data_IF_115308255264
#
_entry.id   IF_115308255264
#
_cell.length_a   1.000
_cell.length_b   1.000
_cell.length_c   1.000
_cell.angle_alpha   90.00
_cell.angle_beta   90.00
_cell.angle_gamma   90.00
#
_symmetry.space_group_name_H-M   'P 1'
#
loop_
_entity.id
_entity.type
_entity.pdbx_description
1 polymer ?
#
# COMPACT_ATOMS: atom_id res chain seq x y z
N UNK A 1 -6.76 1.27 -33.76
CA UNK A 1 -6.32 1.27 -32.25
C UNK A 1 -7.46 0.65 -31.16
N UNK A 2 -7.62 -0.67 -30.72
CA UNK A 2 -8.58 -1.64 -30.24
C UNK A 2 -9.18 -0.74 -29.04
N UNK A 3 -10.49 -0.70 -29.33
CA UNK A 3 -11.17 0.29 -28.19
C UNK A 3 -10.91 -0.12 -26.40
N UNK A 4 -10.84 -1.73 -26.53
CA UNK A 4 -10.71 -2.45 -24.92
C UNK A 4 -8.92 -1.61 -24.50
N UNK A 5 -7.92 -1.77 -25.49
CA UNK A 5 -7.19 -1.03 -24.90
C UNK A 5 -6.74 0.08 -24.08
N UNK A 6 -7.91 0.69 -25.02
CA UNK A 6 -8.01 2.51 -24.85
C UNK A 6 -8.51 2.37 -23.34
N UNK A 7 -9.59 1.52 -22.77
CA UNK A 7 -10.34 1.57 -22.03
C UNK A 7 -9.82 1.19 -20.56
N UNK A 8 -9.05 0.05 -21.02
CA UNK A 8 -7.85 -0.47 -19.86
C UNK A 8 -7.06 0.76 -19.58
N UNK A 9 -6.32 1.15 -20.29
CA UNK A 9 -5.29 2.29 -19.56
C UNK A 9 -5.84 3.65 -19.26
N UNK A 10 -7.37 3.81 -19.55
CA UNK A 10 -8.41 4.97 -18.74
C UNK A 10 -8.52 4.63 -17.39
N UNK A 11 -9.11 3.45 -17.54
CA UNK A 11 -9.08 3.37 -15.79
C UNK A 11 -7.52 2.57 -15.10
N UNK A 12 -6.25 2.20 -15.77
CA UNK A 12 -5.58 2.31 -14.60
C UNK A 12 -4.98 3.91 -14.51
N UNK A 13 -5.32 4.95 -15.62
CA UNK A 13 -4.60 6.18 -15.44
C UNK A 13 -5.86 7.10 -13.81
N UNK A 14 -7.30 6.63 -13.84
CA UNK A 14 -8.21 6.82 -12.98
C UNK A 14 -7.98 6.04 -11.67
N UNK A 15 -7.52 5.25 -11.85
CA UNK A 15 -6.89 4.58 -10.21
C UNK A 15 -6.02 4.78 -9.43
N UNK A 16 -4.05 5.21 -10.66
CA UNK A 16 -3.71 5.90 -10.31
C UNK A 16 -3.42 7.94 -9.71
N UNK A 17 -4.97 8.24 -10.33
CA UNK A 17 -5.08 9.39 -9.72
C UNK A 17 -6.03 9.21 -8.11
N UNK A 18 -6.53 8.60 -7.81
CA UNK A 18 -7.20 8.00 -6.47
C UNK A 18 -6.21 7.51 -5.64
N UNK A 19 -5.04 6.79 -6.24
CA UNK A 19 -3.98 6.59 -5.10
C UNK A 19 -3.58 7.38 -5.03
N UNK A 20 -2.91 8.81 -5.55
CA UNK A 20 -2.09 9.48 -5.38
C UNK A 20 -3.01 10.96 -4.22
N UNK A 21 -4.52 10.61 -4.65
CA UNK A 21 -5.05 11.78 -3.70
C UNK A 21 -4.79 11.16 -1.79
N UNK A 22 -5.20 9.91 -2.13
CA UNK A 22 -4.96 9.22 -0.88
C UNK A 22 -4.05 9.22 -0.34
N UNK A 23 -2.70 9.15 -0.85
CA UNK A 23 -1.45 9.71 -0.52
C UNK A 23 -0.80 10.99 -0.31
N UNK A 24 -1.77 12.23 -0.74
CA UNK A 24 -1.90 13.37 -0.05
C UNK A 24 -2.83 13.50 1.14
N UNK A 25 -3.67 12.84 1.19
CA UNK A 25 -4.52 13.04 2.59
C UNK A 25 -4.07 11.67 3.49
N UNK A 26 -3.26 12.44 4.82
CA UNK A 26 -2.50 11.74 5.90
C UNK A 26 -3.63 11.33 6.72
N UNK A 27 -5.22 11.15 6.30
CA UNK A 27 -6.18 11.13 7.28
C UNK A 27 -6.35 9.39 7.47
N UNK A 28 -5.69 8.33 7.17
CA UNK A 28 -5.51 6.79 6.95
C UNK A 28 -4.69 6.16 6.79
N UNK A 29 -3.32 5.96 7.96
CA UNK A 29 -2.00 5.22 7.19
C UNK A 29 -2.34 3.23 6.62
N UNK A 30 -3.56 2.90 7.27
CA UNK A 30 -3.78 1.90 6.73
C UNK A 30 -5.07 1.32 5.49
N UNK A 31 -5.62 2.65 5.08
CA UNK A 31 -6.72 2.38 3.76
C UNK A 31 -5.12 2.72 2.79
N UNK A 32 -3.60 3.23 2.68
CA UNK A 32 -2.69 2.90 1.75
C UNK A 32 -1.93 1.87 1.78
N UNK A 33 -2.44 0.32 2.69
CA UNK A 33 -1.70 -0.23 2.68
C UNK A 33 -2.92 -1.28 2.32
N UNK A 34 -4.32 -0.79 2.30
CA UNK A 34 -5.30 -1.51 1.89
C UNK A 34 -5.18 -1.76 0.27
N UNK A 35 -4.78 -0.85 -0.28
CA UNK A 35 -5.24 -0.64 -1.61
C UNK A 35 -3.64 -1.20 -2.38
N UNK A 36 -2.31 -1.37 -1.85
CA UNK A 36 -1.43 -1.60 -2.03
C UNK A 36 -1.79 -3.65 -1.92
N UNK A 37 -2.76 -3.88 -1.06
CA UNK A 37 -3.39 -5.65 -1.17
C UNK A 37 -4.10 -5.56 -2.54
N UNK A 38 -5.10 -4.62 -2.44
CA UNK A 38 -5.97 -4.66 -4.01
C UNK A 38 -5.15 -4.78 -5.07
N UNK A 39 -4.31 -3.66 -5.15
CA UNK A 39 -3.36 -3.66 -6.55
C UNK A 39 -2.54 -5.17 -6.97
N UNK A 40 -2.33 -5.77 -6.11
CA UNK A 40 -1.62 -7.29 -5.66
C UNK A 40 -2.21 -7.82 -5.94
N UNK A 41 -3.52 -7.90 -5.30
CA UNK A 41 -4.50 -9.12 -5.89
C UNK A 41 -4.63 -9.07 -7.08
N UNK A 42 -4.85 -7.76 -8.07
CA UNK A 42 -5.40 -7.58 -9.58
C UNK A 42 -4.04 -7.89 -10.65
N UNK A 43 -2.74 -8.16 -9.43
CA UNK A 43 -1.69 -8.46 -10.64
C UNK A 43 -1.41 -7.04 -11.26
N UNK A 44 -1.49 -6.29 -10.92
CA UNK A 44 -1.10 -5.09 -11.57
C UNK A 44 -0.21 -3.73 -11.35
N UNK A 45 0.43 -4.37 -9.79
CA UNK A 45 1.57 -3.85 -9.06
C UNK A 45 2.88 -3.14 -9.59
N UNK A 46 3.08 -3.83 -10.88
CA UNK A 46 4.24 -3.27 -11.49
C UNK A 46 3.68 -1.29 -12.22
N UNK A 47 2.73 -1.20 -11.84
CA UNK A 47 2.50 0.05 -12.62
C UNK A 47 2.88 1.02 -11.51
N UNK A 48 2.61 0.66 -10.09
CA UNK A 48 2.38 1.31 -8.88
C UNK A 48 3.65 1.24 -8.07
N UNK A 49 4.58 0.81 -9.06
CA UNK A 49 6.25 0.05 -7.68
C UNK A 49 6.61 1.67 -7.21
N UNK A 50 6.66 2.53 -8.01
CA UNK A 50 7.30 3.34 -6.76
C UNK A 50 6.39 4.59 -5.87
N UNK A 51 4.87 4.43 -5.88
CA UNK A 51 4.36 4.47 -4.38
C UNK A 51 4.01 3.63 -3.79
N UNK A 52 4.47 2.00 -3.78
CA UNK A 52 4.18 0.77 -3.45
C UNK A 52 5.52 0.95 -2.31
N UNK A 53 6.42 1.37 -3.01
CA UNK A 53 7.95 1.83 -2.18
C UNK A 53 7.81 2.98 -1.56
N UNK A 54 7.39 3.81 -1.61
CA UNK A 54 7.49 4.95 -0.85
C UNK A 54 6.50 4.91 0.31
N UNK A 55 5.14 4.13 0.10
CA UNK A 55 3.82 3.87 1.41
C UNK A 55 5.01 2.80 2.39
N UNK A 56 5.86 1.58 1.68
CA UNK A 56 5.75 0.48 2.74
C UNK A 56 7.29 1.03 3.37
N UNK A 57 8.08 2.15 2.86
CA UNK A 57 9.12 2.89 3.53
C UNK A 57 8.50 4.07 4.66
N UNK A 58 6.93 4.93 4.39
CA UNK A 58 7.08 5.52 6.03
C UNK A 58 5.97 4.47 6.46
N UNK A 59 5.87 3.59 6.46
CA UNK A 59 4.76 2.33 7.42
C UNK A 59 6.32 1.81 8.21
N UNK A 60 7.15 1.43 7.31
CA UNK A 60 8.33 0.60 7.81
C UNK A 60 8.81 1.87 8.90
N UNK A 61 8.66 3.08 8.63
CA UNK A 61 9.23 4.30 9.79
C UNK A 61 8.81 4.18 10.74
N UNK A 62 7.05 4.32 10.40
CA UNK A 62 6.52 4.77 11.83
C UNK A 62 6.33 3.21 13.00
N UNK A 63 6.03 2.06 11.96
CA UNK A 63 6.75 0.81 12.67
C UNK A 63 7.28 0.83 14.14
N UNK A 64 8.63 1.58 13.15
CA UNK A 64 10.03 1.31 14.72
C UNK A 64 10.12 2.52 14.99
N UNK A 65 9.69 3.56 15.33
CA UNK A 65 9.26 4.87 15.67
C UNK A 65 8.76 4.15 17.16
N UNK A 66 7.39 4.10 17.02
CA UNK A 66 6.61 3.53 17.84
C UNK A 66 5.46 1.82 17.94
N UNK A 67 6.81 1.01 18.02
CA UNK A 67 5.85 -0.39 17.83
C UNK A 67 5.00 -0.37 18.81
N UNK A 68 4.69 -0.20 20.05
CA UNK A 68 3.93 -0.39 20.72
C UNK A 68 2.47 0.05 20.77
N UNK A 69 2.51 1.56 20.31
CA UNK A 69 1.25 2.39 19.74
C UNK A 69 0.74 1.87 18.38
N UNK A 70 1.59 1.55 17.49
CA UNK A 70 0.87 0.45 16.54
C UNK A 70 0.28 -0.69 16.43
N UNK A 71 0.88 -1.47 17.73
CA UNK A 71 0.17 -2.71 18.35
C UNK A 71 -1.08 -2.44 18.79
N UNK A 72 -1.51 -1.02 19.62
CA UNK A 72 -2.65 -1.11 20.51
C UNK A 72 -3.52 -0.50 19.81
N UNK A 73 -3.38 0.21 18.42
CA UNK A 73 -4.40 1.26 17.82
C UNK A 73 -4.94 0.33 16.57
N UNK A 74 -4.48 -0.89 16.39
CA UNK A 74 -4.87 -1.50 15.00
C UNK A 74 -5.13 -3.13 15.32
N UNK A 75 -6.10 -3.90 14.37
CA UNK A 75 -6.86 -4.93 14.63
C UNK A 75 -5.48 -5.97 14.45
N UNK A 76 -5.42 -7.03 14.25
CA UNK A 76 -5.00 -8.44 14.05
C UNK A 76 -4.86 -8.65 12.72
N UNK A 77 -5.80 -8.42 11.91
CA UNK A 77 -5.55 -8.42 10.30
C UNK A 77 -4.64 -6.85 9.86
N UNK A 78 -4.49 -5.72 10.30
CA UNK A 78 -4.25 -4.80 10.26
C UNK A 78 -2.69 -5.14 10.02
N UNK A 79 -1.91 -5.59 11.37
CA UNK A 79 -1.01 -6.05 12.02
C UNK A 79 -0.55 -7.37 10.48
N UNK A 80 -1.45 -8.19 10.89
CA UNK A 80 -0.94 -9.21 9.49
C UNK A 80 -0.64 -8.91 8.37
N UNK A 81 -1.40 -7.66 8.15
CA UNK A 81 -1.58 -7.12 6.46
C UNK A 81 0.14 -5.84 6.38
N UNK A 82 0.25 -5.28 7.23
CA UNK A 82 1.28 -4.78 7.39
C UNK A 82 2.74 -5.49 7.24
N UNK A 83 2.73 -6.50 8.34
CA UNK A 83 3.89 -7.64 8.07
C UNK A 83 4.03 -8.23 6.65
N UNK A 84 2.88 -8.52 6.17
CA UNK A 84 3.03 -8.95 5.03
C UNK A 84 3.54 -8.12 4.18
N UNK A 85 3.08 -7.25 4.17
CA UNK A 85 3.23 -5.99 2.73
C UNK A 85 4.82 -5.34 3.09
N UNK A 86 5.20 -5.28 4.14
CA UNK A 86 6.82 -4.79 4.58
C UNK A 86 7.65 -5.85 4.35
N UNK A 87 7.72 -7.19 4.48
CA UNK A 87 8.54 -8.19 4.17
C UNK A 87 8.73 -8.39 2.46
N UNK A 88 7.43 -8.39 1.69
CA UNK A 88 7.04 -8.26 0.75
C UNK A 88 8.23 -7.00 -0.42
N UNK A 89 7.70 -6.00 0.34
CA UNK A 89 8.60 -4.98 -0.16
C UNK A 89 10.34 -5.28 0.40
N UNK A 90 10.76 -6.33 1.12
CA UNK A 90 12.19 -6.01 1.40
C UNK A 90 12.47 -6.01 2.79
N UNK A 91 11.51 -5.37 3.58
CA UNK A 91 12.19 -4.49 4.81
C UNK A 91 12.06 -5.43 6.01
N UNK A 92 12.79 -5.60 6.56
CA UNK A 92 12.75 -6.69 7.74
C UNK A 92 11.97 -6.06 9.12
N UNK A 93 11.22 -6.60 9.46
CA UNK A 93 10.39 -6.74 10.73
C UNK A 93 10.59 -8.37 11.32
N UNK A 94 10.97 -7.46 12.94
CA UNK A 94 10.91 -8.30 13.69
C UNK A 94 9.68 -9.54 14.11
N UNK A 95 9.54 -10.74 13.99
CA UNK A 95 8.59 -11.61 14.40
C UNK A 95 8.91 -10.89 15.83
N UNK A 96 6.94 -11.14 16.37
CA UNK A 96 6.48 -10.32 17.66
C UNK A 96 6.75 -12.08 18.43
#
# INVERSE_FOLDING_TARGET
>A
MNVIYVKQALILKEAKQVYKKLLATDEEPMKSLYMIDIIQRLGIENHFAEEIQAILQKQYIILNINPTDFVSSHEMYEFALTFRLLRQGGHYVKPG
#
